data_IF_919919795928
#
_entry.id   IF_919919795928
#
_cell.length_a   1.000
_cell.length_b   1.000
_cell.length_c   1.000
_cell.angle_alpha   90.00
_cell.angle_beta   90.00
_cell.angle_gamma   90.00
#
_symmetry.space_group_name_H-M   'P 1'
#
loop_
_entity.id
_entity.type
_entity.pdbx_description
1 polymer ?
#
# COMPACT_ATOMS: atom_id res chain seq x y z
N UNK A 1 35.22 15.55 0.34
CA UNK A 1 34.03 16.51 -0.12
C UNK A 1 33.48 16.35 0.52
N UNK A 2 32.22 17.22 1.36
CA UNK A 2 30.55 17.45 1.74
C UNK A 2 29.58 17.33 0.59
N UNK A 3 28.89 16.08 0.23
CA UNK A 3 27.94 16.12 -0.80
C UNK A 3 26.78 17.53 -0.42
N UNK A 4 26.78 17.67 -1.43
CA UNK A 4 25.47 18.69 -1.54
C UNK A 4 24.55 18.10 -1.70
N UNK A 5 23.19 19.31 -0.42
CA UNK A 5 21.92 18.71 -0.37
C UNK A 5 20.86 18.20 -1.45
N UNK A 6 20.38 17.73 -1.85
CA UNK A 6 19.80 17.36 -3.40
C UNK A 6 18.54 18.90 -3.49
N UNK A 7 18.87 19.52 -4.53
CA UNK A 7 18.35 20.82 -4.89
C UNK A 7 16.62 20.42 -4.99
N UNK A 8 15.63 21.52 -4.10
CA UNK A 8 14.62 22.08 -4.80
C UNK A 8 14.61 22.14 -6.74
N UNK A 9 13.66 20.99 -6.96
CA UNK A 9 13.40 20.69 -8.12
C UNK A 9 12.40 22.11 -8.56
N UNK A 10 12.03 23.35 -8.78
CA UNK A 10 11.42 23.91 -9.56
C UNK A 10 10.79 23.64 -11.11
N UNK A 11 9.85 23.65 -10.90
CA UNK A 11 9.28 23.03 -12.54
C UNK A 11 8.06 23.80 -12.60
N UNK A 12 8.36 24.63 -13.89
CA UNK A 12 7.40 25.42 -14.27
C UNK A 12 6.21 25.36 -15.18
N UNK A 13 5.15 24.95 -14.78
CA UNK A 13 3.93 25.16 -15.30
C UNK A 13 2.63 25.73 -15.01
N UNK A 14 2.72 26.46 -15.90
CA UNK A 14 1.03 27.19 -15.71
C UNK A 14 1.37 28.31 -14.67
N UNK A 15 2.16 29.57 -13.84
CA UNK A 15 1.97 30.36 -13.13
C UNK A 15 1.57 29.81 -11.79
N UNK A 16 1.42 28.54 -11.69
CA UNK A 16 1.50 28.58 -9.82
C UNK A 16 2.61 28.69 -9.00
N UNK A 17 3.48 29.00 -8.63
CA UNK A 17 4.32 27.89 -7.79
C UNK A 17 3.94 26.60 -6.82
N UNK A 18 3.79 25.78 -6.96
CA UNK A 18 3.87 24.80 -6.68
C UNK A 18 4.87 24.53 -5.73
N UNK A 19 5.06 24.42 -4.34
CA UNK A 19 5.97 23.92 -3.49
C UNK A 19 6.33 22.40 -3.44
N UNK A 20 7.32 22.10 -4.15
CA UNK A 20 7.65 20.76 -3.99
C UNK A 20 8.01 20.37 -2.76
N UNK A 21 7.23 19.46 -2.17
CA UNK A 21 7.30 19.17 -0.40
C UNK A 21 8.19 17.77 -0.59
N UNK A 22 9.19 17.82 0.41
CA UNK A 22 10.51 17.56 0.80
C UNK A 22 9.73 15.85 0.22
N UNK A 23 10.73 15.13 0.34
CA UNK A 23 10.88 13.57 0.04
C UNK A 23 12.26 13.23 0.58
N UNK A 24 12.06 12.49 2.04
CA UNK A 24 13.31 12.04 2.85
C UNK A 24 13.03 10.45 2.85
N UNK A 25 13.82 9.93 2.08
CA UNK A 25 14.11 8.21 2.34
C UNK A 25 15.41 8.16 3.13
N UNK A 26 15.46 7.61 3.81
CA UNK A 26 16.77 7.36 4.87
C UNK A 26 17.13 5.64 4.71
N UNK A 27 16.55 5.05 3.76
CA UNK A 27 17.12 4.03 3.54
C UNK A 27 17.86 4.16 2.19
N UNK A 28 19.09 3.16 1.86
CA UNK A 28 20.12 3.86 0.37
C UNK A 28 19.36 3.92 -0.63
N UNK A 29 18.31 3.14 -0.90
CA UNK A 29 17.58 3.02 -2.22
C UNK A 29 16.23 2.69 -1.74
N UNK A 30 15.39 3.29 -2.48
CA UNK A 30 13.58 3.30 -2.81
C UNK A 30 13.22 1.29 -2.84
N UNK A 31 12.36 1.07 -2.79
CA UNK A 31 11.66 -0.29 -2.91
C UNK A 31 11.72 -0.63 -4.56
N UNK A 32 11.54 0.50 -5.39
CA UNK A 32 11.30 0.48 -6.80
C UNK A 32 12.41 1.21 -7.45
N UNK A 33 13.44 1.50 -6.51
CA UNK A 33 15.41 1.76 -6.97
C UNK A 33 15.82 0.72 -6.74
N UNK A 34 15.56 -0.53 -5.63
CA UNK A 34 16.59 -1.32 -5.41
C UNK A 34 15.93 -2.82 -6.83
N UNK A 35 17.84 -2.70 -6.64
CA UNK A 35 18.02 -3.71 -7.83
C UNK A 35 17.65 -5.01 -8.33
N UNK A 36 17.84 -5.83 -9.74
CA UNK A 36 17.42 -6.66 -9.40
C UNK A 36 17.50 -8.03 -8.39
N UNK A 37 18.97 -7.61 -7.70
CA UNK A 37 19.32 -8.08 -6.09
C UNK A 37 18.78 -8.18 -5.40
N UNK A 38 17.79 -7.39 -5.09
CA UNK A 38 17.07 -7.18 -3.77
C UNK A 38 16.04 -8.25 -4.42
N UNK A 39 15.46 -8.44 -5.27
CA UNK A 39 14.30 -9.30 -6.08
C UNK A 39 15.23 -10.57 -6.27
N UNK A 40 14.55 -11.51 -5.75
CA UNK A 40 14.50 -12.70 -6.08
C UNK A 40 14.63 -13.62 -7.44
N UNK A 41 15.70 -14.12 -8.12
CA UNK A 41 15.56 -14.27 -9.96
C UNK A 41 14.01 -14.88 -10.33
N UNK A 42 12.94 -15.06 -9.61
CA UNK A 42 12.00 -16.10 -9.46
C UNK A 42 11.16 -14.89 -9.66
N UNK A 43 11.40 -13.78 -8.70
CA UNK A 43 10.56 -12.66 -8.62
C UNK A 43 10.54 -11.69 -10.25
N UNK A 44 11.54 -11.44 -10.37
CA UNK A 44 12.35 -10.92 -11.73
C UNK A 44 11.04 -11.39 -13.61
N UNK A 45 11.65 -12.75 -13.19
CA UNK A 45 11.24 -13.49 -14.19
C UNK A 45 9.38 -13.95 -13.92
N UNK A 46 8.59 -13.35 -12.88
CA UNK A 46 7.26 -13.37 -12.48
C UNK A 46 7.24 -11.70 -13.44
N UNK A 47 7.92 -11.01 -12.92
CA UNK A 47 7.58 -9.65 -13.53
C UNK A 47 7.15 -9.62 -15.25
N UNK A 48 7.99 -9.90 -15.62
CA UNK A 48 8.61 -10.44 -17.32
C UNK A 48 7.59 -10.94 -17.79
N UNK A 49 6.69 -12.30 -16.96
CA UNK A 49 5.71 -13.18 -17.95
C UNK A 49 3.96 -12.41 -17.32
N UNK A 50 4.38 -11.31 -17.07
CA UNK A 50 2.98 -10.62 -16.66
C UNK A 50 2.97 -9.13 -16.57
N UNK A 51 1.32 -8.89 -16.68
CA UNK A 51 1.78 -6.84 -17.05
C UNK A 51 -0.10 -7.09 -16.77
N UNK A 52 0.08 -5.58 -16.50
CA UNK A 52 -1.38 -5.32 -15.95
C UNK A 52 -2.34 -4.49 -17.30
N UNK A 53 -1.41 -4.36 -18.28
CA UNK A 53 -2.09 -4.16 -19.75
C UNK A 53 -2.44 -5.60 -20.54
N UNK A 54 -3.14 -6.38 -20.03
CA UNK A 54 -2.83 -7.83 -20.32
C UNK A 54 -3.96 -8.06 -21.18
N UNK A 55 -4.36 -8.65 -22.60
CA UNK A 55 -5.24 -9.07 -22.95
C UNK A 55 -5.65 -10.51 -23.45
N UNK A 56 -6.43 -11.06 -23.51
CA UNK A 56 -6.45 -12.47 -24.28
C UNK A 56 -6.11 -12.96 -24.95
N UNK A 57 -5.02 -13.75 -25.02
CA UNK A 57 -4.33 -14.38 -25.84
C UNK A 57 -2.71 -13.60 -25.92
N UNK A 58 -2.64 -13.06 -24.95
CA UNK A 58 -1.35 -12.55 -24.86
C UNK A 58 -0.02 -13.09 -24.94
N UNK A 59 1.20 -12.92 -25.60
CA UNK A 59 2.17 -14.09 -24.83
C UNK A 59 3.58 -13.02 -24.78
N UNK A 60 4.58 -13.91 -24.22
CA UNK A 60 5.78 -12.89 -24.09
C UNK A 60 6.59 -13.28 -25.50
N UNK A 61 7.78 -13.20 -25.27
CA UNK A 61 8.88 -12.82 -26.66
C UNK A 61 9.12 -14.33 -27.02
N UNK A 62 9.04 -15.44 -25.78
CA UNK A 62 9.19 -16.69 -26.01
C UNK A 62 7.68 -17.47 -26.40
N UNK A 63 6.83 -16.82 -26.94
CA UNK A 63 5.50 -17.55 -26.95
C UNK A 63 4.52 -17.60 -25.70
N UNK A 64 5.47 -17.82 -24.44
CA UNK A 64 4.62 -17.92 -23.61
C UNK A 64 3.30 -17.23 -23.11
N UNK A 65 2.27 -17.71 -22.50
CA UNK A 65 1.23 -17.06 -22.21
C UNK A 65 1.62 -15.92 -20.99
N UNK A 66 1.20 -14.82 -21.39
CA UNK A 66 1.16 -13.96 -20.08
C UNK A 66 0.00 -14.12 -19.27
N UNK A 67 0.81 -13.58 -18.21
CA UNK A 67 -0.03 -13.33 -16.83
C UNK A 67 -1.02 -11.60 -16.61
N UNK A 68 -2.28 -11.68 -15.99
CA UNK A 68 -3.22 -10.62 -16.34
C UNK A 68 -2.08 -10.13 -14.50
N UNK A 69 -1.47 -9.04 -14.58
CA UNK A 69 -0.96 -8.78 -13.57
C UNK A 69 -1.79 -8.08 -11.99
N UNK A 70 -1.97 -7.80 -10.85
CA UNK A 70 -3.04 -7.08 -10.09
C UNK A 70 -1.85 -7.21 -9.08
N UNK A 71 -2.25 -5.79 -8.67
CA UNK A 71 -1.64 -5.56 -6.82
C UNK A 71 -2.96 -5.11 -5.98
N UNK A 72 -2.53 -5.15 -4.97
CA UNK A 72 -3.71 -4.32 -3.87
C UNK A 72 -4.05 -3.46 -4.44
N UNK A 73 -3.59 -2.38 -4.83
CA UNK A 73 -3.36 -1.00 -5.08
C UNK A 73 -4.27 -0.77 -6.36
N UNK A 74 -3.60 -1.49 -7.40
CA UNK A 74 -4.78 -1.47 -8.49
C UNK A 74 -6.08 -2.59 -8.49
N UNK A 75 -6.46 -3.37 -7.64
CA UNK A 75 -7.60 -4.06 -7.34
C UNK A 75 -8.11 -2.85 -6.39
N UNK A 76 -7.87 -1.99 -5.53
CA UNK A 76 -8.37 -0.93 -5.01
C UNK A 76 -8.62 0.30 -5.99
N UNK A 77 -8.10 0.43 -7.00
CA UNK A 77 -8.22 1.77 -7.85
C UNK A 77 -9.07 1.33 -9.14
N UNK A 78 -9.58 0.07 -9.19
CA UNK A 78 -10.53 -0.83 -10.22
C UNK A 78 -11.94 -0.58 -9.61
N UNK A 79 -12.02 -0.98 -8.16
CA UNK A 79 -12.98 -0.65 -7.52
C UNK A 79 -13.42 0.39 -6.79
N UNK A 80 -12.56 1.56 -7.04
CA UNK A 80 -12.57 2.79 -7.28
C UNK A 80 -13.16 3.16 -8.39
N UNK A 81 -12.75 3.35 -9.49
CA UNK A 81 -13.14 3.69 -10.70
C UNK A 81 -12.93 2.86 -12.06
N UNK A 82 -13.09 1.94 -12.85
CA UNK A 82 -12.57 1.54 -13.66
C UNK A 82 -11.94 2.14 -14.67
N UNK A 83 -12.16 3.49 -15.13
CA UNK A 83 -11.40 4.20 -16.25
C UNK A 83 -10.22 4.62 -14.98
N UNK A 84 -10.51 5.06 -14.03
CA UNK A 84 -9.24 5.28 -13.42
C UNK A 84 -8.05 3.90 -13.67
N UNK A 85 -8.60 3.47 -13.11
CA UNK A 85 -7.55 1.81 -13.39
C UNK A 85 -6.99 2.28 -14.71
N UNK A 86 -7.88 1.68 -15.58
CA UNK A 86 -7.79 1.70 -17.21
C UNK A 86 -6.37 2.61 -17.52
N UNK A 87 -6.48 4.28 -17.26
CA UNK A 87 -5.96 5.02 -17.41
C UNK A 87 -4.01 4.79 -16.26
N UNK A 88 -4.40 4.30 -15.25
CA UNK A 88 -3.09 4.08 -14.63
C UNK A 88 -2.60 3.14 -14.84
N UNK A 89 -3.00 1.71 -15.05
CA UNK A 89 -2.22 0.93 -15.09
C UNK A 89 -2.51 0.08 -16.83
N UNK A 90 -3.06 0.12 -17.60
CA UNK A 90 -3.01 -0.42 -18.85
C UNK A 90 -3.01 0.96 -19.39
N UNK A 91 -2.64 2.18 -19.44
CA UNK A 91 -2.18 3.33 -20.05
C UNK A 91 -0.61 3.84 -19.49
N UNK A 92 -0.80 3.32 -18.07
CA UNK A 92 0.48 3.72 -17.68
C UNK A 92 0.57 5.34 -17.18
N UNK A 93 -0.47 6.04 -16.99
CA UNK A 93 -0.45 7.40 -17.18
C UNK A 93 -0.30 7.81 -15.88
N UNK A 94 0.88 8.83 -15.35
CA UNK A 94 0.89 9.28 -14.03
C UNK A 94 0.11 10.07 -13.20
N UNK A 95 -0.31 10.05 -11.93
CA UNK A 95 -1.20 10.61 -11.04
C UNK A 95 0.18 12.07 -10.72
N UNK A 96 -0.87 12.56 -10.42
CA UNK A 96 -0.67 14.04 -9.55
C UNK A 96 0.06 13.35 -8.09
N UNK A 97 1.14 13.80 -7.65
CA UNK A 97 1.11 13.56 -6.51
C UNK A 97 0.74 14.80 -5.36
N UNK A 98 0.29 14.08 -4.63
CA UNK A 98 -0.80 14.50 -3.27
C UNK A 98 -0.06 14.39 -1.92
N UNK A 99 -0.37 15.62 -1.48
CA UNK A 99 0.17 15.98 0.02
C UNK A 99 0.56 14.96 0.95
N UNK A 100 -1.56 13.94 0.62
CA UNK A 100 -1.21 12.54 1.78
C UNK A 100 -0.39 11.85 1.06
N UNK A 101 0.11 11.49 -0.42
CA UNK A 101 1.26 10.73 -0.83
C UNK A 101 2.56 11.04 -0.55
N UNK A 102 2.88 12.05 -0.60
CA UNK A 102 4.00 12.72 -0.01
C UNK A 102 4.23 11.85 1.11
N UNK A 103 3.43 12.43 2.52
CA UNK A 103 3.21 12.12 3.85
C UNK A 103 3.57 10.81 3.62
N UNK A 104 2.72 10.10 3.77
CA UNK A 104 2.66 8.43 3.20
C UNK A 104 4.07 7.88 3.08
N UNK A 105 4.66 8.59 1.57
CA UNK A 105 6.18 7.96 1.64
C UNK A 105 7.02 8.32 2.37
N UNK A 106 6.99 9.46 2.83
CA UNK A 106 7.91 9.51 4.48
C UNK A 106 8.07 8.98 5.36
N UNK A 107 6.53 8.60 6.02
CA UNK A 107 6.13 7.99 6.78
C UNK A 107 7.12 6.87 7.06
N UNK A 108 6.18 5.86 6.08
CA UNK A 108 6.72 4.34 5.73
C UNK A 108 8.19 4.21 5.11
N UNK A 109 9.02 5.03 4.77
CA UNK A 109 10.54 5.29 4.37
C UNK A 109 11.21 5.06 5.81
N UNK A 110 10.31 5.94 6.61
CA UNK A 110 10.80 6.27 8.16
C UNK A 110 11.14 4.94 8.86
N UNK A 111 9.59 4.47 9.11
CA UNK A 111 9.32 3.51 9.72
C UNK A 111 10.32 1.68 9.73
N UNK A 112 10.43 1.61 7.62
CA UNK A 112 11.13 0.92 7.00
C UNK A 112 12.95 0.65 7.82
N UNK A 113 13.07 2.48 7.79
CA UNK A 113 14.58 2.03 8.33
C UNK A 113 14.64 1.38 9.80
N UNK A 114 13.77 2.06 10.40
CA UNK A 114 13.84 1.99 11.91
C UNK A 114 13.58 0.35 12.18
N UNK A 115 12.66 -0.16 11.54
CA UNK A 115 13.26 -2.02 11.84
C UNK A 115 14.31 -2.65 11.21
N UNK A 116 14.91 -2.01 10.26
CA UNK A 116 15.65 -2.60 10.06
C UNK A 116 17.27 -1.94 11.33
N UNK A 117 17.21 -0.86 11.43
CA UNK A 117 18.34 -0.38 12.27
C UNK A 117 17.89 -0.72 13.83
N UNK A 118 16.79 -1.33 13.91
CA UNK A 118 16.58 -1.45 15.73
C UNK A 118 17.25 -2.28 16.05
N UNK A 119 17.63 -3.49 15.33
CA UNK A 119 18.11 -4.55 14.93
C UNK A 119 19.42 -4.62 16.28
N UNK A 120 20.10 -3.48 15.38
CA UNK A 120 21.60 -3.49 16.06
C UNK A 120 21.80 -2.67 17.56
N UNK A 121 20.49 -2.31 18.08
CA UNK A 121 20.52 -2.03 19.53
C UNK A 121 19.61 -2.20 20.07
N UNK A 122 18.78 -3.34 19.75
CA UNK A 122 17.83 -4.04 20.37
C UNK A 122 17.99 -4.68 22.02
N UNK A 123 18.69 -5.55 21.55
CA UNK A 123 19.80 -6.21 23.14
C UNK A 123 20.25 -5.11 23.89
N UNK A 124 20.85 -4.14 23.80
CA UNK A 124 21.39 -3.19 24.83
C UNK A 124 19.76 -2.17 25.55
N UNK A 125 18.63 -2.27 24.55
CA UNK A 125 17.57 -1.79 24.89
C UNK A 125 17.13 -2.26 25.88
N UNK A 126 17.49 -3.75 25.49
CA UNK A 126 16.40 -5.19 26.72
C UNK A 126 17.14 -4.65 27.59
N UNK A 127 18.88 -4.57 27.73
CA UNK A 127 19.18 -4.50 29.38
C UNK A 127 19.28 -3.45 30.02
N UNK A 128 18.63 -2.39 29.30
CA UNK A 128 18.79 -1.00 29.90
C UNK A 128 17.33 -1.40 30.70
N UNK A 129 16.22 -1.56 29.89
CA UNK A 129 14.68 -2.03 30.17
C UNK A 129 14.86 -3.35 31.40
N UNK A 130 15.42 -4.05 31.40
CA UNK A 130 15.64 -5.06 32.51
C UNK A 130 16.55 -4.33 33.65
N UNK A 131 17.48 -3.39 33.26
CA UNK A 131 17.86 -2.78 34.73
C UNK A 131 16.97 -1.11 35.07
N UNK A 132 15.51 -1.13 34.68
CA UNK A 132 14.93 -0.14 35.23
C UNK A 132 15.50 1.26 34.56
N UNK A 133 16.26 1.21 33.71
CA UNK A 133 16.44 2.17 32.79
C UNK A 133 15.53 2.58 31.47
N UNK A 134 14.31 2.70 32.11
CA UNK A 134 13.26 2.39 31.05
C UNK A 134 13.82 3.76 30.01
N UNK A 135 13.92 5.29 30.75
CA UNK A 135 14.27 6.30 30.22
C UNK A 135 15.52 6.24 29.06
N UNK A 136 16.21 5.47 29.29
CA UNK A 136 17.58 5.27 28.79
C UNK A 136 17.27 4.40 27.48
N UNK A 137 16.72 3.03 27.59
CA UNK A 137 16.31 2.25 26.61
C UNK A 137 14.98 2.90 25.62
N UNK A 138 13.84 3.79 26.31
CA UNK A 138 13.48 4.23 25.04
C UNK A 138 14.29 5.00 24.27
N UNK A 139 15.07 5.90 25.01
CA UNK A 139 16.11 7.25 23.97
C UNK A 139 16.88 6.43 22.93
N UNK A 140 16.87 5.07 23.59
CA UNK A 140 18.49 4.38 22.32
C UNK A 140 17.30 4.00 21.69
N UNK A 141 16.29 3.02 21.39
CA UNK A 141 15.18 2.96 20.48
C UNK A 141 14.78 4.19 19.59
N UNK A 142 14.59 5.38 20.19
CA UNK A 142 14.17 6.20 19.74
C UNK A 142 15.32 7.10 18.41
N UNK A 143 16.60 6.67 18.92
CA UNK A 143 17.59 7.62 18.83
C UNK A 143 18.32 6.54 17.34
N UNK A 144 17.62 5.42 16.20
CA UNK A 144 17.52 5.04 15.39
C UNK A 144 16.64 5.61 14.23
N UNK A 145 15.62 6.68 14.44
CA UNK A 145 14.81 7.11 14.10
C UNK A 145 15.66 8.25 13.08
N UNK A 146 15.85 8.44 11.67
CA UNK A 146 16.84 9.27 11.16
C UNK A 146 15.81 10.99 11.05
N UNK A 147 17.00 12.01 11.26
CA UNK A 147 16.54 13.10 11.12
C UNK A 147 16.83 13.41 9.49
N UNK A 148 15.31 13.82 9.11
CA UNK A 148 15.85 14.80 7.40
C UNK A 148 16.50 15.80 7.72
N UNK A 149 16.70 16.39 6.58
CA UNK A 149 17.84 17.26 5.97
C UNK A 149 16.96 18.48 6.31
N UNK A 150 15.48 18.78 5.76
CA UNK A 150 14.65 19.56 6.37
C UNK A 150 13.69 19.47 7.05
N UNK A 151 13.13 20.27 7.97
CA UNK A 151 11.72 19.96 8.78
C UNK A 151 10.94 19.31 7.53
N UNK A 152 9.90 18.32 8.25
CA UNK A 152 8.49 18.25 7.57
C UNK A 152 7.59 18.94 7.46
N UNK A 153 7.00 18.92 7.18
CA UNK A 153 5.61 20.51 6.58
C UNK A 153 4.29 19.42 6.68
N UNK A 154 4.41 18.21 6.31
CA UNK A 154 3.28 17.61 6.16
C UNK A 154 2.39 16.74 7.42
N UNK A 155 3.37 17.14 8.46
CA UNK A 155 3.11 16.56 9.91
C UNK A 155 3.06 15.10 9.80
N UNK A 156 4.07 14.43 9.34
CA UNK A 156 4.63 13.57 9.47
C UNK A 156 5.53 13.07 11.06
N UNK A 157 6.42 14.51 11.19
CA UNK A 157 6.73 14.10 12.83
C UNK A 157 5.34 13.75 13.69
N UNK A 158 4.55 14.49 13.73
CA UNK A 158 3.72 13.50 15.06
C UNK A 158 2.80 12.07 14.64
N UNK A 159 3.00 12.31 13.17
CA UNK A 159 2.31 10.36 12.83
C UNK A 159 3.83 9.92 13.31
N UNK A 160 5.39 9.72 12.87
CA UNK A 160 6.22 9.29 13.39
C UNK A 160 6.24 8.89 14.88
N UNK A 161 6.13 10.08 15.66
CA UNK A 161 5.97 10.04 16.72
C UNK A 161 4.99 9.11 17.38
N UNK A 162 3.82 9.52 17.70
CA UNK A 162 2.54 8.55 17.60
C UNK A 162 2.72 7.05 17.61
N UNK A 163 3.35 6.91 16.31
CA UNK A 163 3.76 5.42 15.87
C UNK A 163 4.75 4.90 16.86
N UNK A 164 6.14 5.90 17.33
CA UNK A 164 7.06 5.29 17.87
C UNK A 164 6.47 4.75 19.13
N UNK A 165 5.64 5.67 19.80
CA UNK A 165 5.26 5.16 21.27
C UNK A 165 4.16 4.39 21.43
N UNK A 166 3.06 3.72 20.47
CA UNK A 166 3.25 2.57 20.25
C UNK A 166 3.83 1.46 20.33
N UNK A 167 4.76 1.61 19.58
CA UNK A 167 6.37 0.57 19.31
C UNK A 167 6.73 0.44 20.76
N UNK A 168 6.98 1.25 21.42
CA UNK A 168 7.73 1.67 22.79
C UNK A 168 6.80 1.05 23.73
N UNK A 169 5.61 1.16 23.66
CA UNK A 169 4.22 0.39 24.75
C UNK A 169 4.17 -0.94 24.54
N UNK A 170 4.32 -0.89 23.09
CA UNK A 170 5.05 -3.12 23.04
C UNK A 170 6.02 -3.53 23.15
N UNK A 171 7.03 -2.90 22.96
CA UNK A 171 8.29 -2.97 23.51
C UNK A 171 8.55 -3.19 25.25
N UNK A 172 7.56 -2.37 25.93
CA UNK A 172 7.60 -2.68 27.45
C UNK A 172 7.28 -3.95 27.80
N UNK A 173 5.46 -3.94 27.19
CA UNK A 173 4.55 -5.11 27.61
C UNK A 173 5.35 -6.20 26.82
N UNK A 174 5.74 -6.82 25.84
CA UNK A 174 6.60 -7.62 25.51
C UNK A 174 7.79 -7.79 26.18
N UNK A 175 8.59 -6.90 26.80
CA UNK A 175 9.82 -7.19 27.31
C UNK A 175 11.32 -7.15 26.14
N UNK A 176 10.66 -6.85 25.19
CA UNK A 176 11.54 -7.26 23.72
C UNK A 176 11.70 -8.66 23.45
N UNK A 177 10.80 -9.36 23.77
CA UNK A 177 10.50 -10.67 23.18
C UNK A 177 9.61 -10.56 21.97
N UNK A 178 9.77 -11.37 20.91
CA UNK A 178 8.35 -11.70 20.24
C UNK A 178 8.30 -9.45 19.51
N UNK A 179 8.82 -8.62 19.86
CA UNK A 179 8.34 -7.68 19.28
C UNK A 179 9.15 -6.68 18.31
N UNK A 180 10.13 -7.38 17.69
CA UNK A 180 10.67 -6.87 16.45
C UNK A 180 10.45 -7.35 15.20
N UNK A 181 10.17 -6.68 14.29
CA UNK A 181 9.92 -7.01 12.84
C UNK A 181 10.77 -8.30 12.43
N UNK A 182 9.91 -9.79 11.92
CA UNK A 182 10.52 -10.58 11.42
C UNK A 182 10.07 -10.42 9.44
N UNK A 183 8.99 -9.78 9.26
CA UNK A 183 9.46 -9.32 8.10
C UNK A 183 9.05 -7.86 7.89
N UNK A 184 9.94 -6.88 6.91
CA UNK A 184 9.71 -5.64 6.55
C UNK A 184 10.11 -5.12 5.60
N UNK A 185 9.22 -4.53 4.59
CA UNK A 185 8.96 -4.38 3.23
C UNK A 185 8.67 -5.47 2.36
N UNK A 186 8.08 -6.84 3.19
CA UNK A 186 8.30 -7.92 2.39
C UNK A 186 7.87 -7.91 0.55
N UNK A 187 8.33 -7.69 -0.28
CA UNK A 187 8.30 -8.53 -2.07
C UNK A 187 7.30 -9.27 -1.76
N UNK A 188 6.46 -9.64 -1.75
CA UNK A 188 5.36 -11.01 -1.95
C UNK A 188 4.64 -11.07 -3.50
N UNK A 189 4.62 -12.34 -4.04
CA UNK A 189 3.84 -12.80 -5.30
C UNK A 189 3.38 -14.01 -5.27
N UNK A 190 2.58 -14.10 -6.28
CA UNK A 190 1.61 -15.42 -6.24
C UNK A 190 1.03 -15.77 -7.75
N UNK A 191 1.29 -16.93 -8.45
CA UNK A 191 0.19 -17.00 -9.53
C UNK A 191 -1.21 -18.20 -9.03
N UNK A 192 -1.91 -17.61 -9.52
CA UNK A 192 -3.34 -18.22 -9.67
C UNK A 192 -3.72 -18.10 -11.05
N UNK A 193 -5.22 -19.28 -10.86
CA UNK A 193 -5.69 -19.29 -12.19
C UNK A 193 -7.41 -19.04 -11.41
N UNK A 194 -7.68 -18.07 -12.20
CA UNK A 194 -8.93 -17.37 -12.26
C UNK A 194 -10.03 -17.66 -13.05
N UNK A 195 -11.28 -18.57 -12.62
CA UNK A 195 -12.27 -19.14 -13.70
C UNK A 195 -13.42 -18.19 -13.56
N UNK A 196 -13.53 -17.57 -14.73
CA UNK A 196 -14.49 -16.59 -14.97
C UNK A 196 -15.63 -17.27 -15.86
N UNK A 197 -17.03 -16.69 -15.23
CA UNK A 197 -18.55 -17.13 -16.17
C UNK A 197 -18.59 -15.76 -17.12
N UNK A 198 -18.24 -16.24 -18.30
CA UNK A 198 -19.21 -15.22 -19.31
C UNK A 198 -20.27 -15.87 -20.16
N UNK A 199 -21.05 -15.51 -19.82
CA UNK A 199 -22.63 -15.91 -20.02
C UNK A 199 -23.06 -17.45 -20.38
N UNK A 200 -21.89 -18.18 -21.47
CA UNK A 200 -21.76 -19.28 -22.21
C UNK A 200 -20.47 -19.63 -21.47
N UNK A 201 -19.68 -19.87 -21.74
CA UNK A 201 -18.64 -19.75 -21.55
C UNK A 201 -17.63 -19.56 -20.08
N UNK A 202 -16.90 -20.21 -19.94
CA UNK A 202 -15.89 -20.45 -18.50
C UNK A 202 -14.48 -20.58 -19.35
N UNK A 203 -13.75 -19.37 -18.55
CA UNK A 203 -12.38 -18.81 -19.16
C UNK A 203 -11.74 -19.10 -17.70
N UNK A 204 -10.50 -19.87 -17.93
CA UNK A 204 -9.68 -19.61 -17.02
C UNK A 204 -8.08 -18.97 -17.13
N UNK A 205 -8.26 -17.51 -16.35
CA UNK A 205 -7.21 -16.53 -16.67
C UNK A 205 -6.32 -16.84 -15.79
N UNK A 206 -4.50 -17.19 -16.03
CA UNK A 206 -3.56 -16.82 -15.16
C UNK A 206 -3.05 -15.74 -14.63
N UNK A 207 -3.62 -15.20 -13.37
CA UNK A 207 -3.37 -14.04 -12.90
C UNK A 207 -1.69 -13.73 -11.73
N UNK A 208 -1.18 -13.31 -11.97
CA UNK A 208 0.16 -12.93 -11.36
C UNK A 208 -0.44 -11.76 -9.92
N UNK A 209 -0.41 -12.19 -9.05
CA UNK A 209 -0.52 -11.13 -7.87
C UNK A 209 0.46 -10.93 -6.69
N UNK A 210 0.97 -9.28 -7.15
CA UNK A 210 1.74 -8.84 -6.33
C UNK A 210 1.84 -8.07 -5.12
N UNK A 211 2.59 -7.73 -4.84
CA UNK A 211 2.17 -6.31 -3.75
C UNK A 211 3.70 -6.04 -2.75
N UNK A 212 3.95 -5.59 -2.14
CA UNK A 212 4.62 -5.21 -0.69
C UNK A 212 3.57 -5.37 0.95
N UNK A 213 4.44 -5.97 1.38
CA UNK A 213 4.16 -6.23 3.27
C UNK A 213 4.66 -5.74 3.91
N UNK A 214 3.89 -4.43 4.27
CA UNK A 214 4.84 -3.37 5.01
C UNK A 214 5.46 -3.92 6.28
N UNK A 215 5.04 -4.60 7.10
CA UNK A 215 5.52 -5.27 8.39
C UNK A 215 5.04 -6.56 8.96
N UNK A 216 5.80 -7.82 9.25
CA UNK A 216 5.56 -9.33 9.74
C UNK A 216 6.04 -9.29 11.09
N UNK A 217 4.20 -9.28 12.45
CA UNK A 217 5.22 -9.83 13.86
C UNK A 217 5.33 -11.19 14.02
N UNK A 218 6.05 -11.70 14.76
CA UNK A 218 5.51 -13.40 15.31
C UNK A 218 4.64 -12.96 16.26
N UNK A 219 3.47 -13.67 16.21
CA UNK A 219 1.95 -13.69 17.54
C UNK A 219 2.83 -14.15 18.82
N UNK A 220 4.00 -15.39 18.96
CA UNK A 220 4.12 -15.63 19.88
C UNK A 220 4.06 -16.97 20.12
N UNK A 221 3.20 -17.53 19.33
CA UNK A 221 2.61 -19.09 19.53
C UNK A 221 2.81 -19.42 17.97
N UNK A 222 3.30 -19.23 17.95
CA UNK A 222 4.50 -19.92 16.16
C UNK A 222 3.50 -19.68 14.96
N UNK A 223 2.46 -18.16 15.23
CA UNK A 223 2.38 -17.88 13.59
C UNK A 223 2.56 -16.87 13.43
N UNK A 224 1.83 -15.83 12.53
CA UNK A 224 2.26 -14.34 12.41
C UNK A 224 1.42 -13.70 12.10
N UNK A 225 1.05 -12.52 12.52
CA UNK A 225 0.50 -11.04 12.27
C UNK A 225 0.98 -10.06 11.27
N UNK A 226 0.13 -9.88 10.03
CA UNK A 226 0.20 -8.61 8.93
C UNK A 226 -0.01 -7.67 9.67
N UNK A 227 0.71 -6.64 9.42
CA UNK A 227 0.56 -5.36 9.95
C UNK A 227 0.80 -3.88 9.08
N UNK A 228 -0.35 -3.12 8.53
CA UNK A 228 -0.23 -2.27 7.89
C UNK A 228 -0.03 -0.67 8.11
N UNK A 229 0.55 -0.09 8.33
CA UNK A 229 0.99 1.39 8.05
C UNK A 229 -0.19 2.48 7.62
N UNK A 230 -0.83 3.05 7.87
CA UNK A 230 -2.21 4.08 7.46
C UNK A 230 -1.73 5.46 7.73
N UNK A 231 -0.84 6.80 7.00
CA UNK A 231 -1.17 8.01 7.22
C UNK A 231 -1.94 8.70 7.36
N UNK A 232 -3.32 8.32 7.03
CA UNK A 232 -5.05 9.27 6.97
C UNK A 232 -5.75 9.01 7.90
N UNK A 233 -6.91 9.57 7.83
CA UNK A 233 -8.24 9.12 8.18
C UNK A 233 -8.37 7.82 8.97
N UNK A 234 -8.83 7.75 9.75
CA UNK A 234 -9.74 6.37 10.71
C UNK A 234 -10.69 6.85 10.96
N UNK A 235 -11.89 5.88 10.52
CA UNK A 235 -13.04 5.64 10.54
C UNK A 235 -13.45 4.07 11.19
N UNK A 236 -14.73 3.78 11.51
CA UNK A 236 -14.85 2.31 11.45
C UNK A 236 -15.27 1.81 10.32
N UNK A 237 -16.07 2.22 9.60
CA UNK A 237 -16.18 1.76 7.76
C UNK A 237 -14.97 1.46 7.55
N UNK A 238 -13.64 1.57 7.47
CA UNK A 238 -11.91 1.41 6.96
C UNK A 238 -12.22 0.03 7.60
N UNK A 239 -12.54 -0.62 8.55
CA UNK A 239 -12.26 -2.13 9.11
C UNK A 239 -12.51 -2.90 7.80
N UNK A 240 -13.48 -2.65 6.82
CA UNK A 240 -13.73 -3.47 6.13
C UNK A 240 -12.76 -3.66 4.99
N UNK A 241 -12.58 -2.45 4.23
CA UNK A 241 -11.45 -2.24 3.44
C UNK A 241 -10.21 -3.10 4.03
N UNK A 242 -9.60 -2.81 5.05
CA UNK A 242 -8.44 -2.70 5.99
C UNK A 242 -8.59 -4.73 5.69
N UNK A 243 -9.31 -5.72 6.12
CA UNK A 243 -9.59 -6.78 6.41
C UNK A 243 -9.33 -7.54 4.84
N UNK A 244 -9.76 -6.65 3.65
CA UNK A 244 -9.82 -7.27 2.27
C UNK A 244 -8.12 -6.68 2.03
N UNK A 245 -7.80 -5.86 2.54
CA UNK A 245 -6.21 -5.52 1.78
C UNK A 245 -5.39 -6.59 2.53
N UNK A 246 -5.80 -7.23 4.07
CA UNK A 246 -4.89 -8.43 4.74
C UNK A 246 -5.06 -9.13 4.00
N UNK A 247 -6.08 -9.83 4.04
CA UNK A 247 -6.71 -10.67 3.78
C UNK A 247 -6.16 -10.96 1.62
N UNK A 248 -5.69 -10.23 0.89
CA UNK A 248 -4.85 -10.18 -0.55
C UNK A 248 -3.52 -10.38 0.15
N UNK A 249 -3.11 -9.73 1.10
CA UNK A 249 -1.98 -10.08 1.24
C UNK A 249 -1.54 -11.50 1.83
N UNK A 250 -2.61 -12.06 2.68
CA UNK A 250 -2.17 -13.53 3.25
C UNK A 250 -2.92 -14.61 1.71
N UNK A 251 -3.25 -13.83 1.04
CA UNK A 251 -3.65 -14.97 -0.02
C UNK A 251 -2.32 -15.65 -1.04
N UNK A 252 -1.84 -14.18 -1.50
CA UNK A 252 -0.53 -14.10 -1.95
C UNK A 252 1.03 -14.77 -1.13
N UNK A 253 0.91 -15.03 0.42
CA UNK A 253 1.78 -15.56 1.15
C UNK A 253 1.49 -17.32 1.11
N UNK A 254 0.05 -17.24 0.88
CA UNK A 254 -0.20 -18.65 0.86
C UNK A 254 -0.35 -19.58 -0.07
N UNK A 255 -0.17 -18.77 -1.46
CA UNK A 255 -0.40 -19.22 -2.88
C UNK A 255 1.29 -18.75 -3.41
N UNK A 256 1.97 -18.51 -2.82
CA UNK A 256 3.07 -17.48 -3.47
C UNK A 256 4.71 -18.53 -1.95
N UNK A 257 3.73 -19.25 -1.40
CA UNK A 257 4.64 -20.68 -1.02
C UNK A 257 5.09 -19.53 0.10
N UNK A 258 5.15 -18.90 0.76
CA UNK A 258 5.81 -18.11 1.78
C UNK A 258 5.89 -18.41 3.00
N UNK A 259 6.05 -19.83 2.89
CA UNK A 259 5.84 -20.81 4.75
C UNK A 259 6.75 -19.87 5.89
N UNK A 260 7.68 -19.38 5.63
CA UNK A 260 8.74 -18.47 6.48
C UNK A 260 7.54 -17.24 6.92
N UNK A 261 6.67 -17.11 6.51
CA UNK A 261 5.58 -16.07 7.04
C UNK A 261 3.84 -17.17 7.48
N UNK A 262 4.01 -18.46 7.31
CA UNK A 262 2.91 -18.97 7.38
C UNK A 262 2.85 -20.02 8.92
N UNK A 263 1.80 -19.86 9.53
CA UNK A 263 0.35 -19.55 9.42
C UNK A 263 0.25 -18.24 9.62
N UNK A 264 -0.45 -17.78 9.03
CA UNK A 264 -0.55 -15.79 9.19
C UNK A 264 -2.56 -16.02 10.42
N UNK A 265 -1.99 -15.83 11.84
CA UNK A 265 -2.76 -16.13 12.82
C UNK A 265 -3.82 -14.73 13.00
N UNK A 266 -3.15 -13.62 12.70
CA UNK A 266 -3.80 -12.17 13.12
C UNK A 266 -3.91 -11.30 11.81
N UNK A 267 -3.89 -10.50 12.00
CA UNK A 267 -4.04 -9.04 10.99
C UNK A 267 -4.05 -7.78 11.89
N UNK A 268 -3.46 -6.80 12.05
CA UNK A 268 -3.17 -5.48 12.55
C UNK A 268 -3.14 -4.37 11.68
N UNK A 269 -3.89 -3.31 11.46
CA UNK A 269 -3.26 -2.13 11.29
C UNK A 269 -3.09 -1.04 12.20
N UNK A 270 -2.29 0.31 11.97
CA UNK A 270 -2.03 1.68 12.52
C UNK A 270 -2.66 3.07 11.36
N UNK A 271 -2.94 3.51 12.60
CA UNK A 271 -3.68 5.13 11.98
C UNK A 271 -2.50 5.97 12.59
N UNK A 272 -1.97 6.59 13.48
CA UNK A 272 -1.35 7.02 14.30
C UNK A 272 -2.01 8.59 13.93
N UNK A 273 -2.35 9.02 12.54
CA UNK A 273 -2.73 10.38 12.37
C UNK A 273 -4.20 10.11 11.97
N UNK A 274 -5.00 8.86 13.02
CA UNK A 274 -6.18 8.52 12.54
C UNK A 274 -7.26 9.83 12.85
N UNK A 275 -7.52 10.62 13.24
CA UNK A 275 -8.00 12.35 13.38
C UNK A 275 -8.34 13.04 12.53
N UNK A 276 -7.33 13.05 11.56
CA UNK A 276 -7.00 13.82 10.75
C UNK A 276 -8.22 13.83 9.70
N UNK A 277 -8.83 14.73 8.65
CA UNK A 277 -9.37 15.28 7.59
C UNK A 277 -11.35 14.44 7.90
N UNK A 278 -11.54 14.84 9.80
CA UNK A 278 -12.64 14.58 9.76
C UNK A 278 -12.70 12.85 10.35
N UNK A 279 -11.19 12.52 10.46
CA UNK A 279 -11.36 10.72 11.15
C UNK A 279 -11.66 10.95 12.98
N UNK A 280 -11.80 9.92 13.84
CA UNK A 280 -12.17 10.04 14.67
C UNK A 280 -11.33 9.71 15.88
N UNK A 281 -9.80 8.99 15.59
CA UNK A 281 -8.99 8.79 16.67
C UNK A 281 -7.91 8.53 16.11
N UNK A 282 -6.60 8.46 16.89
CA UNK A 282 -5.22 7.50 16.81
C UNK A 282 -5.64 6.27 16.73
N UNK A 283 -5.60 5.58 16.05
CA UNK A 283 -5.89 4.17 16.27
C UNK A 283 -4.79 3.14 15.87
N UNK A 284 -4.97 2.31 16.26
CA UNK A 284 -4.35 0.54 15.76
C UNK A 284 -5.17 -0.45 16.58
N UNK A 285 -5.72 -1.46 15.66
CA UNK A 285 -6.45 -2.71 15.71
C UNK A 285 -5.52 -3.81 15.49
N UNK A 286 -6.23 -5.58 16.33
CA UNK A 286 -5.34 -6.33 16.30
C UNK A 286 -6.83 -7.44 15.93
N UNK A 287 -6.98 -8.17 14.83
CA UNK A 287 -7.75 -9.03 14.68
C UNK A 287 -7.47 -10.57 14.40
N UNK A 288 -8.30 -11.51 14.78
CA UNK A 288 -7.61 -12.92 15.07
C UNK A 288 -8.46 -13.19 13.02
N UNK A 289 -7.88 -13.77 12.48
CA UNK A 289 -8.27 -13.68 10.85
C UNK A 289 -9.12 -15.13 10.66
N UNK A 290 -9.44 -15.99 11.84
CA UNK A 290 -10.70 -17.53 12.01
C UNK A 290 -11.88 -16.71 12.75
N UNK A 291 -11.86 -15.83 12.74
CA UNK A 291 -13.41 -15.64 13.48
C UNK A 291 -14.29 -14.73 12.55
N UNK A 292 -15.90 -15.06 12.80
CA UNK A 292 -16.77 -15.00 12.16
C UNK A 292 -16.82 -13.30 11.63
N UNK A 293 -16.25 -12.69 12.00
CA UNK A 293 -16.17 -11.03 11.44
C UNK A 293 -15.28 -10.93 10.28
N UNK A 294 -13.87 -11.91 10.53
CA UNK A 294 -13.10 -12.03 8.76
C UNK A 294 -13.63 -13.41 8.27
N UNK A 295 -14.47 -14.22 8.45
CA UNK A 295 -14.42 -15.35 7.53
C UNK A 295 -15.36 -14.76 5.69
N UNK A 296 -15.86 -13.31 5.99
CA UNK A 296 -16.54 -13.07 4.56
C UNK A 296 -15.13 -12.06 3.51
N UNK A 297 -14.06 -12.33 4.25
CA UNK A 297 -13.39 -11.39 3.55
C UNK A 297 -12.00 -12.45 2.60
N UNK A 298 -11.97 -13.98 2.74
CA UNK A 298 -11.38 -14.31 1.67
C UNK A 298 -12.19 -14.44 0.13
N UNK A 299 -13.61 -14.71 0.15
CA UNK A 299 -14.88 -14.80 -0.78
C UNK A 299 -15.10 -13.23 -1.74
N UNK A 300 -14.87 -11.70 -0.83
CA UNK A 300 -14.93 -10.55 -1.23
C UNK A 300 -13.97 -10.75 -2.23
N UNK A 301 -12.68 -10.96 -1.57
CA UNK A 301 -10.89 -10.70 -2.34
C UNK A 301 -10.97 -11.33 -3.63
N UNK A 302 -11.26 -12.90 -3.66
CA UNK A 302 -11.66 -13.20 -5.06
C UNK A 302 -12.79 -12.97 -5.85
N UNK A 303 -13.94 -12.37 -5.43
CA UNK A 303 -14.91 -11.82 -6.30
C UNK A 303 -14.57 -10.45 -6.66
N UNK A 304 -13.37 -9.53 -6.09
CA UNK A 304 -13.21 -8.43 -6.69
C UNK A 304 -12.40 -8.66 -7.99
N UNK A 305 -11.56 -9.60 -7.63
CA UNK A 305 -10.25 -10.38 -8.49
C UNK A 305 -11.39 -10.89 -10.03
N UNK A 306 -12.26 -11.59 -9.42
CA UNK A 306 -12.87 -12.34 -10.82
C UNK A 306 -13.64 -10.84 -11.80
N UNK A 307 -14.11 -9.90 -10.98
CA UNK A 307 -14.72 -8.53 -11.98
C UNK A 307 -13.50 -8.04 -12.37
N UNK A 308 -12.24 -7.98 -11.88
CA UNK A 308 -11.46 -7.26 -12.31
C UNK A 308 -11.28 -7.83 -13.74
N UNK A 309 -10.62 -9.49 -13.24
CA UNK A 309 -10.56 -10.36 -14.76
C UNK A 309 -11.45 -10.10 -15.61
N UNK A 310 -12.63 -10.08 -15.64
CA UNK A 310 -13.96 -10.12 -16.16
C UNK A 310 -13.74 -9.01 -17.27
N UNK A 311 -13.34 -7.81 -16.16
CA UNK A 311 -13.23 -6.44 -17.05
C UNK A 311 -12.02 -6.18 -18.17
N UNK A 312 -10.99 -7.38 -18.27
CA UNK A 312 -10.02 -6.99 -19.12
C UNK A 312 -10.53 -7.64 -20.20
N UNK A 313 -11.40 -8.87 -19.76
CA UNK A 313 -11.81 -9.85 -21.22
C UNK A 313 -12.72 -9.12 -21.77
N UNK A 314 -13.26 -8.35 -20.94
CA UNK A 314 -15.09 -7.30 -22.10
C UNK A 314 -14.91 -6.04 -22.21
N UNK A 315 -13.25 -5.94 -22.24
CA UNK A 315 -12.95 -4.29 -21.74
C UNK A 315 -13.63 -3.02 -21.12
N UNK A 316 -14.54 -3.37 -20.07
CA UNK A 316 -15.34 -3.48 -19.49
C UNK A 316 -15.08 -2.09 -18.21
N UNK A 317 -13.87 -0.89 -18.98
CA UNK A 317 -13.32 -0.17 -17.83
C UNK A 317 -14.48 1.26 -18.01
N UNK A 318 -15.72 1.04 -17.90
CA UNK A 318 -16.65 2.89 -17.81
C UNK A 318 -16.07 3.59 -16.62
N UNK A 319 -15.75 4.84 -16.93
CA UNK A 319 -16.26 5.82 -15.52
C UNK A 319 -17.69 5.70 -14.29
N UNK A 320 -17.09 5.27 -13.32
CA UNK A 320 -18.03 5.25 -12.56
C UNK A 320 -17.66 6.44 -11.46
N UNK A 321 -18.62 7.79 -11.74
CA UNK A 321 -18.54 8.81 -10.75
C UNK A 321 -19.22 8.74 -10.02
N UNK A 322 -18.73 8.23 -8.17
CA UNK A 322 -19.22 8.43 -6.96
C UNK A 322 -19.53 10.05 -6.44
N UNK A 323 -20.67 9.90 -5.92
CA UNK A 323 -21.15 11.25 -5.41
C UNK A 323 -21.58 11.13 -3.66
N UNK A 324 -21.25 11.72 -3.10
CA UNK A 324 -21.65 11.79 -1.37
C UNK A 324 -21.79 13.13 -0.71
N UNK A 325 -22.39 13.78 0.12
CA UNK A 325 -22.60 14.73 1.30
C UNK A 325 -21.31 14.82 1.53
N UNK A 326 -20.51 15.79 1.56
CA UNK A 326 -19.38 16.57 2.58
C UNK A 326 -19.74 16.89 4.10
N UNK A 327 -18.77 17.83 4.79
CA UNK A 327 -19.50 17.76 6.35
C UNK A 327 -20.62 19.34 6.22
N UNK A 328 -20.29 20.21 5.59
CA UNK A 328 -20.75 21.74 5.01
C UNK A 328 -22.54 21.12 4.38
N UNK A 329 -22.64 19.58 3.85
CA UNK A 329 -23.70 19.37 3.28
C UNK A 329 -23.88 19.59 1.18
N UNK A 330 -22.07 19.73 1.13
CA UNK A 330 -21.80 20.21 -0.40
C UNK A 330 -22.34 18.41 -0.88
N UNK A 331 -22.22 18.60 -2.32
CA UNK A 331 -22.14 17.33 -2.91
C UNK A 331 -20.66 17.48 -3.23
N UNK A 332 -19.42 16.58 -2.82
CA UNK A 332 -18.49 15.79 -3.37
C UNK A 332 -18.48 14.91 -4.52
N UNK A 333 -17.91 14.98 -5.45
CA UNK A 333 -17.37 13.91 -6.35
C UNK A 333 -15.91 13.17 -6.31
N UNK A 334 -15.84 11.95 -6.37
CA UNK A 334 -14.77 11.00 -6.38
C UNK A 334 -13.95 12.03 -7.50
N UNK A 335 -14.80 12.38 -8.75
CA UNK A 335 -13.76 12.66 -9.55
C UNK A 335 -13.50 14.02 -9.47
N UNK A 336 -13.27 15.07 -8.17
CA UNK A 336 -12.68 16.05 -8.00
C UNK A 336 -11.78 15.67 -7.43
N UNK A 337 -10.87 14.34 -7.40
CA UNK A 337 -9.96 13.85 -6.75
C UNK A 337 -8.92 13.20 -8.18
N UNK A 338 -9.08 13.36 -9.24
CA UNK A 338 -9.08 12.63 -10.21
C UNK A 338 -8.07 13.17 -10.76
N UNK A 339 -6.61 12.95 -11.00
CA UNK A 339 -5.91 13.54 -12.15
C UNK A 339 -6.33 13.46 -13.71
N UNK A 340 -7.08 12.53 -13.88
CA UNK A 340 -7.28 11.89 -15.44
C UNK A 340 -9.02 12.96 -15.89
N UNK A 341 -9.46 13.93 -15.00
CA UNK A 341 -10.69 14.48 -15.42
C UNK A 341 -10.72 15.07 -16.72
N UNK A 342 -9.31 15.38 -17.23
CA UNK A 342 -9.54 16.41 -18.64
C UNK A 342 -9.73 15.70 -19.48
N UNK A 343 -9.60 14.03 -19.80
CA UNK A 343 -9.30 12.95 -20.25
C UNK A 343 -10.53 12.10 -20.13
N UNK A 344 -11.10 12.52 -19.28
CA UNK A 344 -12.63 11.38 -18.88
C UNK A 344 -14.07 10.57 -20.25
N UNK A 345 -13.99 10.20 -20.56
CA UNK A 345 -15.17 10.61 -21.42
C UNK A 345 -16.77 10.50 -20.48
N UNK A 346 -16.90 10.41 -19.43
CA UNK A 346 -17.81 11.21 -18.48
C UNK A 346 -17.73 13.01 -18.29
N UNK A 347 -16.35 13.18 -18.61
CA UNK A 347 -16.38 14.52 -18.23
C UNK A 347 -15.94 15.43 -19.33
N UNK A 348 -15.62 15.02 -20.73
CA UNK A 348 -15.67 15.69 -22.42
C UNK A 348 -16.75 15.98 -22.27
N UNK A 349 -17.36 17.13 -22.00
CA UNK A 349 -18.19 17.53 -22.76
C UNK A 349 -18.69 17.72 -24.37
N UNK A 350 -19.67 17.42 -24.57
CA UNK A 350 -19.58 17.37 -26.24
C UNK A 350 -19.70 18.91 -26.89
N UNK A 351 -18.86 19.68 -26.70
CA UNK A 351 -18.34 20.46 -27.21
C UNK A 351 -18.15 20.58 -28.84
N UNK A 352 -18.73 19.28 -29.37
CA UNK A 352 -18.75 19.35 -31.13
C UNK A 352 -19.74 19.10 -31.88
N UNK A 353 -20.81 19.32 -31.36
CA UNK A 353 -22.28 19.09 -32.36
C UNK A 353 -22.81 20.46 -32.66
N UNK A 354 -22.01 21.82 -32.43
CA UNK A 354 -22.77 22.76 -32.82
C UNK A 354 -22.27 23.55 -34.07
N UNK A 355 -21.73 22.91 -35.15
CA UNK A 355 -21.26 23.45 -36.40
C UNK A 355 -21.70 22.72 -37.40
N UNK A 356 -23.00 22.19 -37.68
CA UNK A 356 -23.24 21.79 -38.77
C UNK A 356 -24.97 22.43 -38.92
N UNK A 357 -25.14 23.76 -39.21
CA UNK A 357 -26.47 24.32 -39.52
C UNK A 357 -26.38 25.32 -40.74
#
# INVERSE_FOLDING_TARGET
>A
MPQLPQAILTVQMRGVWRLKFMKFNPNEETLMDRGPEAHTPELLESYHSSTYAWQPGMTDDDGNPMKLRISKSSLSGFGWCPYQYKANYIYNLSQEETEDMVRGTNVHAIVEHFWDAVKDVKDEAIELLEAGKERQSRRLLKSVIPKPPMPYLLGEDEVIDTWFEWQWNRFKVTQGYNWAAVGNEVSAHASIDVDVDLELEHMIVPVHLRGFIDTIFPDGDGGFVLMELKTGKWTPKKAKSMREEMQFYRLMLEEGNYMKYLPVTHWAWEFPRGWANGGTKAEWELEDTSTRKTSYAPRTVMNNIKKLVKAHITDSFEPAPKTWRGPDGETLTSCQMCSFMEICPAWATDEHEEEEV
#
